data_IF_581192191228
#
_entry.id   IF_581192191228
#
_cell.length_a   1.000
_cell.length_b   1.000
_cell.length_c   1.000
_cell.angle_alpha   90.00
_cell.angle_beta   90.00
_cell.angle_gamma   90.00
#
_symmetry.space_group_name_H-M   'P 1'
#
loop_
_entity.id
_entity.type
_entity.pdbx_description
1 polymer ?
#
# COMPACT_ATOMS: atom_id res chain seq x y z
N UNK A 1 8.06 -4.92 2.64
CA UNK A 1 7.62 -5.52 1.77
C UNK A 1 7.36 -6.71 2.91
N UNK A 2 5.85 -7.34 2.39
CA UNK A 2 5.74 -8.80 2.88
C UNK A 2 5.55 -9.81 2.05
N UNK A 3 4.71 -9.37 0.68
CA UNK A 3 4.53 -10.05 -0.43
C UNK A 3 5.46 -9.39 -1.73
N UNK A 4 5.48 -10.31 -2.88
CA UNK A 4 5.72 -9.89 -3.98
C UNK A 4 5.69 -11.09 -5.14
N UNK A 5 5.12 -10.94 -6.38
CA UNK A 5 4.91 -11.72 -7.09
C UNK A 5 5.86 -12.82 -8.12
N UNK A 6 6.24 -13.83 -7.49
CA UNK A 6 7.30 -14.74 -8.07
C UNK A 6 7.64 -14.36 -10.04
N UNK A 7 6.36 -14.48 -10.01
CA UNK A 7 5.63 -14.56 -11.53
C UNK A 7 5.42 -13.16 -12.79
N UNK A 8 5.76 -12.06 -11.55
CA UNK A 8 5.67 -11.07 -12.16
C UNK A 8 5.83 -10.22 -13.19
N UNK A 9 7.48 -10.24 -13.33
CA UNK A 9 7.61 -10.11 -14.76
C UNK A 9 7.22 -11.20 -16.25
N UNK A 10 7.07 -12.47 -15.66
CA UNK A 10 6.45 -13.35 -17.06
C UNK A 10 4.71 -12.72 -17.36
N UNK A 11 3.76 -12.80 -16.05
CA UNK A 11 2.70 -12.19 -16.31
C UNK A 11 2.42 -10.48 -16.92
N UNK A 12 3.08 -9.93 -16.86
CA UNK A 12 3.38 -8.37 -16.92
C UNK A 12 4.09 -8.67 -18.72
N UNK A 13 5.19 -9.23 -18.86
CA UNK A 13 5.52 -9.26 -19.99
C UNK A 13 4.35 -10.27 -21.07
N UNK A 14 3.21 -11.08 -20.24
CA UNK A 14 2.30 -11.28 -21.46
C UNK A 14 1.13 -10.59 -21.29
N UNK A 15 1.12 -9.84 -20.08
CA UNK A 15 0.01 -9.11 -20.26
C UNK A 15 -0.01 -7.84 -21.84
N UNK A 16 1.30 -7.12 -21.89
CA UNK A 16 1.56 -6.15 -22.54
C UNK A 16 1.60 -7.25 -23.80
N UNK A 17 2.23 -7.90 -24.06
CA UNK A 17 1.75 -8.62 -25.51
C UNK A 17 0.59 -9.09 -25.89
N UNK A 18 0.10 -9.89 -25.03
CA UNK A 18 -1.55 -10.16 -24.85
C UNK A 18 -2.43 -8.85 -25.77
N UNK A 19 -2.32 -7.62 -25.61
CA UNK A 19 -3.07 -6.46 -25.66
C UNK A 19 -2.53 -6.51 -27.58
N UNK A 20 -1.46 -6.80 -28.11
CA UNK A 20 -1.30 -6.79 -29.65
C UNK A 20 -1.42 -8.47 -30.15
N UNK A 21 -2.48 -9.26 -29.65
CA UNK A 21 -2.03 -10.09 -29.72
C UNK A 21 -3.57 -10.94 -30.41
N UNK A 22 -3.66 -11.78 -31.13
CA UNK A 22 -5.09 -12.58 -31.44
C UNK A 22 -5.19 -14.24 -30.87
N UNK A 23 -4.04 -14.30 -29.62
CA UNK A 23 -3.75 -15.61 -29.38
C UNK A 23 -4.07 -15.49 -28.37
N UNK A 24 -5.15 -16.50 -27.01
CA UNK A 24 -5.45 -16.86 -25.71
C UNK A 24 -4.22 -16.36 -24.94
N UNK A 25 -4.23 -15.85 -24.02
CA UNK A 25 -3.13 -15.41 -22.43
C UNK A 25 -2.50 -16.55 -22.50
N UNK A 26 -2.94 -17.96 -22.22
CA UNK A 26 -2.11 -19.10 -21.88
C UNK A 26 -1.39 -19.22 -23.14
N UNK A 27 -1.89 -19.04 -24.25
CA UNK A 27 -0.84 -19.26 -25.66
C UNK A 27 0.46 -18.13 -25.20
N UNK A 28 0.18 -17.07 -25.03
CA UNK A 28 1.25 -16.06 -24.89
C UNK A 28 2.14 -15.74 -24.04
N UNK A 29 1.48 -16.47 -22.20
CA UNK A 29 2.34 -16.80 -21.81
C UNK A 29 3.14 -18.07 -21.92
N UNK A 30 2.92 -19.13 -21.84
CA UNK A 30 3.55 -20.02 -22.20
C UNK A 30 4.76 -19.30 -23.76
N UNK A 31 4.63 -18.68 -24.13
CA UNK A 31 5.32 -18.15 -25.02
C UNK A 31 6.35 -17.40 -24.25
N UNK A 32 6.27 -16.38 -23.28
CA UNK A 32 7.28 -15.91 -22.89
C UNK A 32 8.14 -16.28 -21.37
N UNK A 33 7.21 -17.61 -20.80
CA UNK A 33 7.90 -18.14 -19.96
C UNK A 33 9.25 -19.09 -20.73
N UNK A 34 8.84 -19.28 -21.81
CA UNK A 34 10.26 -19.51 -22.90
C UNK A 34 11.41 -18.68 -23.22
N UNK A 35 10.67 -17.35 -23.31
CA UNK A 35 11.76 -16.06 -23.50
C UNK A 35 13.14 -15.95 -22.71
N UNK A 36 13.94 -15.71 -22.97
CA UNK A 36 14.90 -15.24 -22.26
C UNK A 36 14.59 -13.88 -21.24
N UNK A 37 15.32 -14.29 -19.95
CA UNK A 37 14.99 -12.86 -19.33
C UNK A 37 15.17 -11.61 -20.05
N UNK A 38 16.06 -11.23 -20.44
CA UNK A 38 16.67 -9.73 -20.89
C UNK A 38 15.87 -9.72 -21.92
N UNK A 39 14.99 -10.31 -22.96
CA UNK A 39 14.14 -10.00 -23.60
C UNK A 39 12.86 -9.79 -23.02
N UNK A 40 12.26 -10.31 -22.32
CA UNK A 40 11.11 -10.33 -21.14
C UNK A 40 11.36 -8.68 -20.95
N UNK A 41 12.50 -8.44 -20.41
CA UNK A 41 12.90 -6.79 -19.12
C UNK A 41 12.65 -5.59 -20.67
N UNK A 42 13.42 -6.09 -21.59
CA UNK A 42 12.88 -5.18 -22.88
C UNK A 42 12.07 -4.62 -23.22
N UNK A 43 10.89 -5.92 -23.35
CA UNK A 43 9.40 -5.60 -23.68
C UNK A 43 8.71 -4.57 -22.85
N UNK A 44 9.33 -5.16 -20.90
CA UNK A 44 8.92 -3.95 -20.29
C UNK A 44 8.83 -2.63 -20.18
N UNK A 45 10.44 -2.62 -20.14
CA UNK A 45 11.41 -1.24 -20.60
C UNK A 45 10.55 -0.30 -21.53
N UNK A 46 10.37 -1.10 -22.41
CA UNK A 46 10.07 -0.29 -23.71
C UNK A 46 8.32 0.20 -24.07
N UNK A 47 8.06 -0.67 -23.25
CA UNK A 47 6.42 -0.40 -22.58
C UNK A 47 6.76 0.85 -21.44
N UNK A 48 7.42 1.09 -20.92
CA UNK A 48 7.64 2.41 -20.13
C UNK A 48 8.25 3.53 -20.74
N UNK A 49 8.62 3.43 -21.85
CA UNK A 49 9.74 4.37 -22.79
C UNK A 49 8.26 5.84 -22.51
N UNK A 50 9.30 6.61 -22.26
CA UNK A 50 8.78 7.89 -22.55
C UNK A 50 7.35 8.22 -21.81
N UNK A 51 7.16 7.53 -20.47
CA UNK A 51 6.29 7.89 -19.40
C UNK A 51 7.31 8.58 -18.48
N UNK A 52 6.44 10.13 -18.16
CA UNK A 52 6.81 11.02 -17.24
C UNK A 52 6.53 10.31 -15.84
N UNK A 53 7.23 11.78 -15.12
CA UNK A 53 6.92 11.47 -13.48
C UNK A 53 5.67 11.35 -12.93
N UNK A 54 4.43 11.58 -13.81
CA UNK A 54 3.13 12.20 -13.61
C UNK A 54 2.21 11.30 -14.46
N UNK A 55 3.00 10.44 -15.34
CA UNK A 55 2.00 9.75 -16.53
C UNK A 55 1.80 8.22 -15.66
N UNK A 56 0.03 7.81 -15.82
CA UNK A 56 0.02 6.72 -15.41
C UNK A 56 0.93 5.70 -16.80
N UNK A 57 1.18 4.46 -15.56
CA UNK A 57 1.71 3.52 -15.99
C UNK A 57 -0.18 3.29 -17.19
N UNK A 58 0.96 1.86 -18.50
CA UNK A 58 -0.66 1.02 -18.69
C UNK A 58 -1.15 0.21 -17.86
N UNK A 59 -2.50 -0.11 -17.71
CA UNK A 59 -3.30 -0.98 -17.18
C UNK A 59 -2.66 -3.04 -16.97
N UNK A 60 -1.66 -2.19 -18.13
CA UNK A 60 -0.99 -4.01 -17.74
C UNK A 60 -0.21 -4.56 -16.87
N UNK A 61 0.50 -2.90 -15.81
CA UNK A 61 0.93 -3.30 -15.04
C UNK A 61 0.24 -3.23 -13.74
N UNK A 62 -1.05 -3.54 -13.88
CA UNK A 62 -1.98 -3.89 -12.73
C UNK A 62 -2.00 -5.43 -12.33
N UNK A 63 -1.89 -6.15 -13.36
CA UNK A 63 -1.73 -7.99 -13.21
C UNK A 63 -0.78 -8.11 -12.24
N UNK A 64 0.50 -7.35 -11.76
CA UNK A 64 1.19 -7.82 -10.88
C UNK A 64 0.82 -7.04 -9.05
N UNK A 65 0.95 -8.01 -8.32
CA UNK A 65 0.50 -7.48 -6.95
C UNK A 65 2.15 -7.44 -6.35
N UNK A 66 1.73 -6.19 -5.29
CA UNK A 66 3.08 -6.01 -4.16
C UNK A 66 2.33 -5.87 -2.79
N UNK A 67 2.56 -6.87 -2.19
CA UNK A 67 2.63 -6.17 -0.22
C UNK A 67 3.12 -5.81 0.59
N UNK A 68 2.78 -4.29 0.72
CA UNK A 68 3.91 -4.09 2.33
C UNK A 68 2.64 -3.70 3.26
N UNK A 69 3.34 -3.70 4.59
CA UNK A 69 3.03 -2.82 5.77
C UNK A 69 3.64 -1.68 5.74
N UNK A 70 2.86 -1.01 6.17
CA UNK A 70 3.24 0.77 6.81
C UNK A 70 2.68 0.71 8.08
N UNK A 71 3.50 1.11 8.75
CA UNK A 71 3.43 1.96 10.02
C UNK A 71 2.90 3.41 9.82
N UNK A 72 2.24 3.96 9.69
CA UNK A 72 2.18 5.58 9.43
C UNK A 72 1.18 6.48 10.71
N UNK A 73 1.74 7.78 10.43
CA UNK A 73 0.97 8.17 11.24
C UNK A 73 -0.14 9.30 10.78
N UNK A 74 -1.54 9.79 11.18
CA UNK A 74 -2.44 9.73 10.88
C UNK A 74 -2.80 10.98 9.20
N UNK A 75 -1.82 11.74 9.55
CA UNK A 75 -1.55 12.67 8.68
C UNK A 75 -1.43 11.97 7.22
N UNK A 76 0.09 11.33 7.49
CA UNK A 76 0.51 10.08 5.86
C UNK A 76 0.03 9.47 5.42
N UNK A 77 -1.39 8.91 6.64
CA UNK A 77 -2.38 7.78 6.25
C UNK A 77 -3.58 8.69 5.44
N UNK A 78 -3.98 9.73 5.80
CA UNK A 78 -4.82 10.31 4.77
C UNK A 78 -4.24 11.36 3.33
N UNK A 79 -2.97 11.45 3.24
CA UNK A 79 -2.29 11.20 2.30
C UNK A 79 -2.68 9.96 1.46
N UNK A 80 -1.96 9.17 1.63
CA UNK A 80 -1.99 7.66 1.54
C UNK A 80 -3.15 7.17 1.01
N UNK A 81 -4.39 7.81 1.28
CA UNK A 81 -5.80 7.08 0.80
C UNK A 81 -6.35 7.87 -0.70
N UNK A 82 -5.79 9.10 -0.42
CA UNK A 82 -5.66 9.20 -2.06
C UNK A 82 -5.14 8.86 -3.14
N UNK A 83 -4.35 7.87 -3.16
CA UNK A 83 -3.61 6.80 -4.08
C UNK A 83 -5.19 5.77 -4.64
N UNK A 84 -5.63 6.22 -6.28
CA UNK A 84 -6.98 5.19 -6.31
C UNK A 84 -6.97 3.79 -7.19
N UNK A 85 -5.22 3.34 -7.48
CA UNK A 85 -5.42 2.48 -7.30
C UNK A 85 -4.57 1.75 -6.78
N UNK A 86 -5.20 1.04 -5.72
CA UNK A 86 -4.89 0.12 -4.66
C UNK A 86 -5.67 -0.86 -3.57
N UNK A 87 -5.14 -1.99 -3.58
CA UNK A 87 -6.23 -2.24 -2.48
C UNK A 87 -5.39 -2.10 -0.69
N UNK A 88 -5.91 -1.38 0.22
CA UNK A 88 -5.90 -1.28 1.99
C UNK A 88 -6.79 -2.18 2.34
N UNK A 89 -5.50 -2.38 3.85
CA UNK A 89 -6.54 -3.33 4.82
C UNK A 89 -6.19 -2.22 5.71
N UNK A 90 -6.52 -1.61 6.47
CA UNK A 90 -6.77 -0.07 7.47
C UNK A 90 -6.99 -1.33 8.93
N UNK A 91 -6.00 -1.35 9.65
CA UNK A 91 -6.03 -1.50 11.06
C UNK A 91 -6.92 -0.27 11.98
N UNK A 92 -8.05 -0.60 13.12
CA UNK A 92 -8.44 0.86 13.69
C UNK A 92 -7.33 1.74 13.95
N UNK A 93 -7.91 2.96 13.99
CA UNK A 93 -6.88 4.15 14.75
C UNK A 93 -6.97 3.90 15.93
N UNK A 94 -5.83 3.91 16.26
CA UNK A 94 -5.14 3.67 17.89
C UNK A 94 -3.69 4.61 18.10
N UNK A 95 -4.26 5.15 19.43
CA UNK A 95 -2.77 5.99 20.12
C UNK A 95 -1.93 4.90 20.83
N UNK A 96 -1.93 3.30 20.52
CA UNK A 96 -0.96 2.88 21.13
C UNK A 96 0.58 2.81 20.45
N UNK A 97 1.01 3.37 19.09
CA UNK A 97 2.28 3.43 18.69
C UNK A 97 2.54 4.72 18.73
N UNK A 98 2.14 5.65 19.54
CA UNK A 98 3.04 6.72 19.77
C UNK A 98 2.72 8.02 18.92
N UNK A 99 3.48 8.73 18.79
CA UNK A 99 2.51 10.49 18.30
C UNK A 99 4.25 11.02 17.91
N UNK A 100 4.27 11.57 16.54
CA UNK A 100 5.91 12.98 16.82
C UNK A 100 4.93 14.43 16.89
N UNK A 101 5.62 14.70 17.93
CA UNK A 101 5.47 16.63 17.42
C UNK A 101 5.62 17.00 15.52
N UNK A 102 4.87 17.96 15.09
CA UNK A 102 5.56 18.17 13.73
C UNK A 102 6.41 19.39 14.27
N UNK A 103 7.30 19.74 13.01
CA UNK A 103 8.64 20.61 13.13
C UNK A 103 7.84 21.41 13.58
N UNK A 104 6.96 22.07 12.65
CA UNK A 104 6.97 23.81 12.85
C UNK A 104 5.87 23.51 14.32
N UNK A 105 5.48 22.82 15.16
CA UNK A 105 5.35 23.00 16.18
C UNK A 105 6.23 23.33 17.10
N UNK A 106 7.45 22.27 16.98
CA UNK A 106 8.93 22.22 17.56
C UNK A 106 9.34 23.50 17.46
N UNK A 107 9.49 24.35 16.48
CA UNK A 107 9.92 25.51 15.81
C UNK A 107 9.68 26.64 16.53
N UNK A 108 7.93 26.84 16.56
CA UNK A 108 7.31 27.90 17.25
C UNK A 108 7.37 27.68 19.14
N UNK A 109 8.15 26.73 19.42
CA UNK A 109 8.29 26.83 20.87
C UNK A 109 7.22 26.22 21.50
N UNK A 110 6.22 25.18 21.02
CA UNK A 110 5.05 24.42 21.30
C UNK A 110 4.73 23.36 22.16
N UNK A 111 6.08 22.78 21.76
CA UNK A 111 6.06 21.30 22.20
C UNK A 111 5.21 20.45 23.38
N UNK A 112 5.56 21.68 24.56
CA UNK A 112 4.81 21.23 25.66
C UNK A 112 3.53 21.20 25.75
N UNK A 113 2.64 22.14 24.89
CA UNK A 113 1.52 22.62 24.97
C UNK A 113 0.53 21.52 24.01
N UNK A 114 1.70 21.18 22.75
CA UNK A 114 1.16 20.08 22.05
C UNK A 114 1.28 18.43 22.81
N UNK A 115 2.31 18.58 23.83
CA UNK A 115 2.32 17.08 24.36
C UNK A 115 1.39 16.98 25.36
N UNK A 116 0.99 18.23 25.86
CA UNK A 116 -0.14 17.53 27.09
C UNK A 116 -1.69 17.48 26.50
N UNK A 117 -1.78 18.22 25.39
CA UNK A 117 -2.85 17.92 24.41
C UNK A 117 -3.46 16.87 24.22
N UNK A 118 -2.07 16.23 23.45
CA UNK A 118 -2.04 14.61 23.03
C UNK A 118 -2.68 13.57 23.96
N UNK A 119 -1.71 14.03 25.54
CA UNK A 119 -2.11 13.29 26.15
C UNK A 119 -3.56 13.09 26.90
N UNK A 120 -3.86 14.28 26.72
CA UNK A 120 -5.51 14.33 26.99
C UNK A 120 -6.14 13.69 26.27
N UNK A 121 -6.23 13.30 25.20
CA UNK A 121 -6.88 13.22 23.69
C UNK A 121 -6.24 11.24 23.79
N UNK A 122 -5.45 10.76 24.26
CA UNK A 122 -4.76 9.68 24.79
C UNK A 122 -5.66 8.78 25.62
N UNK A 123 -5.86 9.57 26.90
CA UNK A 123 -6.64 9.31 27.68
C UNK A 123 -7.94 9.29 27.76
N UNK A 124 -8.60 10.06 26.85
CA UNK A 124 -9.77 10.25 26.29
C UNK A 124 -10.52 8.91 25.65
N UNK A 125 -9.50 8.25 24.62
CA UNK A 125 -9.61 6.91 23.21
C UNK A 125 -9.63 5.76 24.64
N UNK A 126 -8.80 5.94 25.50
CA UNK A 126 -8.34 4.65 26.76
C UNK A 126 -9.99 4.63 27.05
N UNK A 127 -10.66 5.69 27.65
CA UNK A 127 -11.64 5.63 28.64
C UNK A 127 -12.97 5.18 27.79
N UNK A 128 -13.14 5.41 26.34
CA UNK A 128 -14.04 5.22 25.25
C UNK A 128 -13.71 3.96 24.96
N UNK A 129 -12.83 3.74 24.72
CA UNK A 129 -12.70 1.93 24.18
C UNK A 129 -12.77 1.01 25.14
N UNK A 130 -12.99 1.34 26.40
CA UNK A 130 -13.13 0.50 27.74
C UNK A 130 -14.64 0.55 27.51
N UNK A 131 -15.70 1.14 26.76
CA UNK A 131 -16.93 1.10 26.57
C UNK A 131 -17.27 0.01 25.11
N UNK A 132 -17.59 -0.43 24.94
CA UNK A 132 -17.64 -1.54 23.68
C UNK A 132 -18.47 -0.77 22.48
N UNK A 133 -18.20 -0.11 21.81
CA UNK A 133 -19.48 0.16 20.24
C UNK A 133 -20.20 -0.60 20.23
N UNK A 134 -21.30 -0.92 20.20
CA UNK A 134 -22.23 -1.81 20.04
C UNK A 134 -21.77 -2.32 19.29
N UNK A 135 -21.43 -4.16 19.80
CA UNK A 135 -21.68 -5.26 18.20
C UNK A 135 -20.36 -5.20 17.81
N UNK A 136 -19.18 -5.22 18.07
CA UNK A 136 -18.25 -5.87 17.81
C UNK A 136 -17.67 -7.30 18.84
N UNK A 137 -18.06 -8.14 18.21
CA UNK A 137 -17.75 -9.87 18.56
C UNK A 137 -16.76 -10.56 17.62
N UNK A 138 -15.62 -9.97 17.36
CA UNK A 138 -14.70 -11.17 16.50
C UNK A 138 -12.96 -10.71 17.33
N UNK A 139 -12.29 -11.83 18.22
CA UNK A 139 -11.09 -11.42 18.76
C UNK A 139 -11.05 -11.39 19.79
N UNK A 140 -11.44 -11.65 21.08
CA UNK A 140 -11.53 -12.42 22.35
C UNK A 140 -11.35 -14.23 21.81
N UNK A 141 -10.22 -14.63 21.69
CA UNK A 141 -9.60 -14.86 22.95
C UNK A 141 -8.03 -15.40 22.42
N UNK A 142 -7.31 -15.39 23.20
CA UNK A 142 -5.89 -16.00 23.09
C UNK A 142 -6.45 -17.40 24.25
N UNK A 143 -6.29 -18.81 23.94
CA UNK A 143 -6.07 -19.61 24.77
C UNK A 143 -5.68 -19.20 25.77
N UNK A 144 -6.33 -20.36 26.97
CA UNK A 144 -5.35 -20.81 28.12
C UNK A 144 -4.20 -21.75 27.79
#
# INVERSE_FOLDING_TARGET
MIHWDPEGEEKLAAALLYRYSNLSYDQVLGRVKNMEPALRRSIIDESSAGIGPHDAPVREFEVVDYTFEFLLDYGAYREFKRHRMMSYMPQPLTVSNGYRIPQVVAEAGLSVEFEKAIRLAEKAYWNVKEVPPFGRSVFSDPCS
#
